data_IF_021235018600
#
_entry.id   IF_021235018600
#
_cell.length_a   1.000
_cell.length_b   1.000
_cell.length_c   1.000
_cell.angle_alpha   90.00
_cell.angle_beta   90.00
_cell.angle_gamma   90.00
#
_symmetry.space_group_name_H-M   'P 1'
#
loop_
_entity.id
_entity.type
_entity.pdbx_description
1 polymer ?
#
# COMPACT_ATOMS: atom_id res chain seq x y z
N UNK A 1 -6.36 10.21 18.97
CA UNK A 1 -6.72 8.83 18.79
C UNK A 1 -5.27 8.21 18.68
N UNK A 2 -4.98 7.37 19.12
CA UNK A 2 -3.57 6.41 18.77
C UNK A 2 -3.49 4.83 18.40
N UNK A 3 -5.13 4.80 18.22
CA UNK A 3 -4.69 3.10 17.71
C UNK A 3 -5.00 2.41 18.86
N UNK A 4 -4.74 2.59 19.80
CA UNK A 4 -4.65 1.86 21.16
C UNK A 4 -5.94 0.96 21.31
N UNK A 5 -5.87 -0.01 22.05
CA UNK A 5 -6.75 -1.21 21.98
C UNK A 5 -7.49 -1.83 20.33
N UNK A 6 -6.22 -1.63 19.30
CA UNK A 6 -6.46 -2.42 18.04
C UNK A 6 -5.63 -2.80 17.53
N UNK A 7 -5.26 -3.91 17.22
CA UNK A 7 -4.66 -4.93 16.53
C UNK A 7 -4.50 -4.76 15.12
N UNK A 8 -3.31 -4.71 14.39
CA UNK A 8 -3.24 -4.34 12.97
C UNK A 8 -2.57 -5.60 12.83
N UNK A 9 -3.01 -6.18 11.79
CA UNK A 9 -2.05 -7.31 11.10
C UNK A 9 -1.44 -6.96 9.61
N UNK A 10 -0.65 -7.53 9.28
CA UNK A 10 0.13 -7.22 8.54
C UNK A 10 0.67 -8.73 7.47
N UNK A 11 0.65 -9.18 6.52
CA UNK A 11 0.85 -9.96 5.88
C UNK A 11 1.71 -9.87 4.66
N UNK A 12 2.76 -10.54 4.47
CA UNK A 12 3.73 -10.38 3.51
C UNK A 12 4.77 -12.10 3.64
N UNK A 13 5.62 -12.39 2.60
CA UNK A 13 6.29 -13.65 2.31
C UNK A 13 7.54 -13.29 3.39
N UNK A 14 8.16 -14.42 4.01
CA UNK A 14 8.95 -14.59 4.88
C UNK A 14 9.79 -12.83 5.78
N UNK A 15 10.41 -12.97 6.78
CA UNK A 15 10.27 -11.89 7.55
C UNK A 15 11.55 -11.52 7.40
N UNK A 16 12.08 -10.14 7.66
CA UNK A 16 13.29 -9.30 8.26
C UNK A 16 13.57 -10.05 9.74
N UNK A 17 15.10 -10.76 10.05
CA UNK A 17 15.49 -10.72 11.33
C UNK A 17 16.15 -9.58 12.38
N UNK A 18 15.77 -8.45 11.64
CA UNK A 18 16.30 -7.32 12.25
C UNK A 18 15.50 -6.30 12.43
N UNK A 19 13.86 -6.63 11.72
CA UNK A 19 12.51 -5.82 12.28
C UNK A 19 12.08 -5.32 13.42
N UNK A 20 12.41 -5.90 14.81
CA UNK A 20 12.51 -5.17 15.47
C UNK A 20 13.74 -4.16 16.49
N UNK A 21 14.58 -4.42 15.58
CA UNK A 21 15.87 -2.98 16.07
C UNK A 21 15.45 -2.31 15.04
N UNK A 22 15.33 -2.33 13.77
CA UNK A 22 15.09 -1.45 12.73
C UNK A 22 13.90 -0.46 13.10
N UNK A 23 12.65 -1.47 13.07
CA UNK A 23 11.24 -0.11 13.56
C UNK A 23 11.96 0.66 14.83
N UNK A 24 12.50 0.27 15.80
CA UNK A 24 12.73 0.96 16.91
C UNK A 24 13.92 1.99 16.72
N UNK A 25 14.61 1.97 16.22
CA UNK A 25 15.94 2.88 15.57
C UNK A 25 15.30 3.88 14.83
N UNK A 26 14.35 3.79 13.82
CA UNK A 26 13.41 4.22 12.75
C UNK A 26 12.81 5.35 13.74
N UNK A 27 11.59 4.67 14.56
CA UNK A 27 10.83 5.61 15.35
C UNK A 27 11.69 6.58 16.48
N UNK A 28 13.03 6.44 17.10
CA UNK A 28 13.70 6.72 17.95
C UNK A 28 14.27 8.22 16.77
N UNK A 29 14.71 8.03 15.55
CA UNK A 29 15.34 8.85 14.70
C UNK A 29 14.03 9.43 14.15
N UNK A 30 13.07 9.41 14.27
CA UNK A 30 11.89 10.13 13.10
C UNK A 30 10.64 11.14 14.05
N UNK A 31 10.92 10.58 15.89
CA UNK A 31 9.82 11.11 16.86
C UNK A 31 8.57 10.80 16.91
N UNK A 32 8.69 9.21 16.78
CA UNK A 32 7.76 8.71 17.11
C UNK A 32 7.71 7.51 18.23
N UNK A 33 6.32 7.66 18.90
CA UNK A 33 6.68 6.88 20.23
C UNK A 33 7.59 5.42 20.16
N UNK A 34 8.52 5.32 21.09
CA UNK A 34 8.87 4.17 21.11
C UNK A 34 8.03 2.83 21.21
N UNK A 35 8.51 1.65 20.56
CA UNK A 35 7.30 0.72 20.76
C UNK A 35 7.60 0.29 21.89
N UNK A 36 6.02 -0.22 22.48
CA UNK A 36 6.17 -1.19 24.06
C UNK A 36 6.07 -2.49 23.53
N UNK A 37 6.59 -3.32 24.56
CA UNK A 37 6.94 -4.50 24.81
C UNK A 37 5.97 -5.03 24.32
N UNK A 38 6.36 -6.01 23.18
CA UNK A 38 5.29 -6.62 22.55
C UNK A 38 4.04 -5.90 21.82
N UNK A 39 4.47 -4.56 20.93
CA UNK A 39 3.42 -3.77 20.62
C UNK A 39 3.81 -4.44 19.20
N UNK A 40 5.17 -4.82 18.49
CA UNK A 40 5.33 -5.28 17.46
C UNK A 40 6.04 -6.80 17.80
N UNK A 41 5.02 -7.89 17.04
CA UNK A 41 5.57 -9.35 17.15
C UNK A 41 4.94 -9.40 15.69
N UNK A 42 6.18 -10.61 15.43
CA UNK A 42 5.98 -11.18 14.16
C UNK A 42 5.76 -13.03 14.69
N UNK A 43 4.51 -13.06 13.75
CA UNK A 43 3.97 -14.94 13.91
C UNK A 43 4.45 -15.62 12.54
N UNK A 44 5.76 -16.49 12.82
CA UNK A 44 6.76 -16.99 11.71
C UNK A 44 6.08 -18.14 11.76
N UNK A 45 6.34 -18.99 10.47
CA UNK A 45 5.93 -20.34 10.02
C UNK A 45 6.92 -21.58 10.68
N UNK A 46 6.81 -22.56 10.50
CA UNK A 46 7.56 -23.70 11.19
C UNK A 46 9.08 -23.61 10.30
N UNK A 47 9.22 -23.25 8.95
CA UNK A 47 9.76 -23.22 8.40
C UNK A 47 9.58 -22.55 7.31
N UNK A 48 10.82 -21.77 6.73
CA UNK A 48 11.26 -20.68 5.05
C UNK A 48 11.16 -22.13 4.41
N UNK A 49 10.46 -21.60 2.90
CA UNK A 49 10.56 -22.18 2.08
C UNK A 49 10.46 -21.44 0.66
N UNK A 50 11.27 -22.55 -0.44
CA UNK A 50 11.66 -21.75 -1.75
C UNK A 50 12.15 -20.15 -1.11
N UNK A 51 13.42 -20.03 -0.53
CA UNK A 51 13.66 -18.69 -0.04
C UNK A 51 15.01 -18.07 -1.34
N UNK A 52 14.84 -18.66 -2.07
CA UNK A 52 15.97 -18.35 -3.38
C UNK A 52 15.10 -17.54 -4.37
N UNK A 53 13.82 -18.61 -4.71
CA UNK A 53 13.02 -18.26 -5.77
C UNK A 53 12.58 -17.09 -5.44
N UNK A 54 11.79 -16.95 -4.51
CA UNK A 54 11.14 -16.00 -4.33
C UNK A 54 12.19 -14.52 -3.64
N UNK A 55 13.33 -14.65 -3.81
CA UNK A 55 14.19 -13.78 -2.72
C UNK A 55 13.99 -13.24 -1.97
N UNK A 56 14.12 -13.90 -0.72
CA UNK A 56 13.54 -13.89 0.68
C UNK A 56 13.79 -12.80 1.44
N UNK A 57 14.97 -12.03 0.68
CA UNK A 57 15.54 -10.75 1.42
C UNK A 57 15.33 -9.63 0.73
N UNK A 58 14.54 -9.76 -0.45
CA UNK A 58 13.80 -8.85 -1.31
C UNK A 58 12.18 -8.64 -0.53
N UNK A 59 11.83 -9.25 0.18
CA UNK A 59 10.47 -9.13 0.98
C UNK A 59 11.01 -8.10 2.70
N UNK A 60 11.95 -8.01 2.55
CA UNK A 60 12.43 -7.39 3.99
C UNK A 60 12.29 -5.79 4.24
N UNK A 61 12.51 -5.26 2.88
CA UNK A 61 11.68 -3.62 2.72
C UNK A 61 10.01 -3.93 2.95
N UNK A 62 9.50 -4.38 2.33
CA UNK A 62 8.09 -4.36 2.32
C UNK A 62 7.51 -4.76 4.10
N UNK A 63 8.07 -5.71 4.46
CA UNK A 63 7.58 -5.78 6.23
C UNK A 63 8.33 -4.37 6.81
N UNK A 64 9.34 -3.74 6.45
CA UNK A 64 9.82 -2.34 7.37
C UNK A 64 8.83 -1.31 7.04
N UNK A 65 8.36 -1.31 5.51
CA UNK A 65 7.20 0.14 4.85
C UNK A 65 6.41 -0.89 5.46
N UNK A 66 5.59 -1.74 6.03
CA UNK A 66 4.37 -1.91 6.26
C UNK A 66 4.08 -1.65 8.02
N UNK A 67 5.52 -2.10 8.79
CA UNK A 67 5.27 -2.08 10.38
C UNK A 67 5.73 -0.27 10.23
N UNK A 68 6.96 0.17 9.93
CA UNK A 68 6.59 1.77 9.86
C UNK A 68 5.80 2.55 9.60
N UNK A 69 5.04 2.39 8.68
CA UNK A 69 3.62 3.09 8.02
C UNK A 69 2.39 2.49 8.97
N UNK A 70 2.47 1.50 9.29
CA UNK A 70 1.03 1.22 10.32
C UNK A 70 1.52 2.30 11.82
N UNK A 71 2.41 1.90 12.29
CA UNK A 71 2.97 2.28 13.64
C UNK A 71 2.97 4.19 13.77
N UNK A 72 3.19 4.94 12.28
CA UNK A 72 3.48 6.26 12.01
C UNK A 72 2.03 6.75 12.45
N UNK A 73 0.90 5.99 11.65
CA UNK A 73 -0.38 6.41 11.57
C UNK A 73 -1.60 5.50 12.95
N UNK A 74 -0.66 5.43 13.81
CA UNK A 74 -1.85 4.09 14.92
C UNK A 74 -0.55 3.96 16.10
N UNK A 75 0.51 5.08 16.65
CA UNK A 75 1.90 4.75 17.33
C UNK A 75 1.24 3.74 18.69
N UNK A 76 -0.36 3.62 19.13
CA UNK A 76 -0.62 3.22 20.08
C UNK A 76 -1.41 1.58 19.98
N UNK A 77 -1.49 1.21 18.21
CA UNK A 77 -1.98 0.29 18.16
C UNK A 77 -0.89 -1.24 18.30
N UNK A 78 -1.53 -2.04 18.59
CA UNK A 78 -0.35 -3.55 18.45
C UNK A 78 -0.39 -3.45 16.57
N UNK A 79 0.89 -4.44 16.39
CA UNK A 79 1.53 -4.55 14.86
C UNK A 79 1.55 -5.86 15.52
N UNK A 80 1.02 -7.20 13.96
CA UNK A 80 1.10 -8.62 14.36
C UNK A 80 1.50 -8.70 12.83
N UNK A 81 2.49 -8.94 12.91
CA UNK A 81 3.23 -9.62 11.17
C UNK A 81 3.12 -11.15 11.37
N UNK A 82 2.12 -11.08 10.13
CA UNK A 82 2.45 -12.78 9.74
C UNK A 82 3.24 -13.24 8.18
N UNK A 83 4.28 -13.84 8.79
CA UNK A 83 5.12 -14.54 7.54
C UNK A 83 4.44 -15.53 7.02
N UNK A 84 4.31 -14.98 5.62
CA UNK A 84 4.08 -16.45 4.93
C UNK A 84 5.30 -17.26 4.82
N UNK A 85 4.97 -18.82 4.77
CA UNK A 85 6.73 -19.51 4.28
C UNK A 85 7.15 -19.61 3.25
N UNK A 86 6.61 -18.78 1.91
CA UNK A 86 7.15 -18.30 0.34
C UNK A 86 6.22 -17.49 -0.07
N UNK A 87 6.81 -17.11 -1.13
CA UNK A 87 5.59 -16.23 -1.96
C UNK A 87 4.40 -16.63 -2.83
N UNK A 88 4.38 -18.09 -2.68
CA UNK A 88 2.99 -18.99 -2.94
C UNK A 88 1.99 -18.73 -2.76
N UNK A 89 0.65 -19.11 -3.74
CA UNK A 89 -0.59 -18.37 -2.56
C UNK A 89 -1.17 -19.72 -1.93
N UNK A 90 -0.73 -20.84 -2.05
CA UNK A 90 -1.15 -21.75 -0.80
C UNK A 90 0.03 -21.74 0.39
N UNK A 91 0.72 -21.00 0.82
CA UNK A 91 1.43 -20.28 1.89
C UNK A 91 0.80 -19.25 2.68
N UNK A 92 0.46 -17.83 1.71
CA UNK A 92 -0.75 -17.17 1.93
C UNK A 92 -1.79 -17.57 2.38
N UNK A 93 -2.77 -18.55 1.61
CA UNK A 93 -3.67 -19.20 2.28
C UNK A 93 -3.69 -19.71 3.20
N UNK A 94 -2.52 -20.25 3.80
CA UNK A 94 -2.42 -20.94 5.44
C UNK A 94 -2.16 -19.78 6.04
N UNK A 95 -1.52 -18.33 5.57
CA UNK A 95 -1.55 -17.31 6.40
C UNK A 95 -2.96 -17.08 6.87
N UNK A 96 -3.53 -16.91 6.04
CA UNK A 96 -5.27 -15.96 6.29
C UNK A 96 -6.04 -17.09 6.62
N UNK A 97 -5.54 -18.36 6.90
CA UNK A 97 -6.42 -19.36 7.66
C UNK A 97 -6.44 -19.47 9.20
N UNK A 98 -4.73 -18.84 9.35
CA UNK A 98 -4.39 -18.73 10.84
C UNK A 98 -4.67 -17.20 11.23
N UNK A 99 -4.90 -16.00 10.76
CA UNK A 99 -5.02 -14.98 10.98
C UNK A 99 -6.66 -15.15 11.85
N UNK A 100 -7.17 -16.29 10.44
CA UNK A 100 -8.70 -15.96 11.04
C UNK A 100 -9.13 -16.83 12.23
N UNK A 101 -8.33 -17.76 11.98
CA UNK A 101 -8.57 -18.83 13.33
C UNK A 101 -8.29 -18.42 14.63
N UNK A 102 -7.22 -17.62 14.97
CA UNK A 102 -6.82 -16.70 15.97
C UNK A 102 -7.51 -15.90 16.27
N UNK A 103 -8.34 -15.18 15.73
CA UNK A 103 -9.21 -13.79 15.66
C UNK A 103 -8.84 -12.61 16.78
N UNK A 104 -7.17 -12.57 16.71
CA UNK A 104 -6.66 -11.62 17.31
C UNK A 104 -6.28 -10.13 16.47
N UNK A 105 -6.75 -9.59 15.37
CA UNK A 105 -6.82 -8.96 14.71
C UNK A 105 -8.00 -7.83 14.20
N UNK A 106 -8.30 -6.66 14.35
CA UNK A 106 -9.25 -6.08 13.35
C UNK A 106 -9.13 -5.86 11.98
N UNK A 107 -7.75 -5.68 11.90
CA UNK A 107 -7.23 -5.07 10.61
C UNK A 107 -6.39 -5.66 9.87
N UNK A 108 -5.88 -6.07 8.21
CA UNK A 108 -5.37 -6.89 7.83
C UNK A 108 -5.17 -6.00 6.94
N UNK A 109 -3.59 -5.15 7.05
CA UNK A 109 -2.93 -4.88 5.80
C UNK A 109 -2.08 -5.78 4.55
N UNK A 110 -2.36 -5.81 3.53
CA UNK A 110 -1.21 -6.97 2.69
C UNK A 110 -0.63 -5.81 1.46
N UNK A 111 0.76 -5.77 1.32
CA UNK A 111 1.10 -4.66 0.18
C UNK A 111 1.96 -6.06 -0.63
N UNK A 112 0.75 -6.78 -1.39
CA UNK A 112 1.33 -7.93 -2.61
C UNK A 112 0.04 -7.83 -3.18
N UNK A 113 0.17 -8.58 -4.66
CA UNK A 113 -0.23 -8.85 -5.54
C UNK A 113 0.24 -9.40 -6.88
N UNK A 114 -0.75 -9.63 -7.51
CA UNK A 114 -0.04 -10.31 -8.88
C UNK A 114 -1.41 -9.86 -10.10
N UNK A 115 -1.32 -9.77 -11.38
CA UNK A 115 -2.20 -9.26 -12.54
C UNK A 115 -3.36 -10.59 -12.32
N UNK A 116 -5.06 -10.01 -12.30
CA UNK A 116 -6.03 -10.67 -12.04
C UNK A 116 -6.44 -11.79 -12.82
N UNK A 117 -5.67 -11.79 -14.04
CA UNK A 117 -6.00 -13.05 -15.35
C UNK A 117 -4.73 -14.01 -15.17
N UNK A 118 -3.93 -13.92 -14.51
CA UNK A 118 -2.66 -15.03 -13.83
C UNK A 118 -3.54 -15.60 -12.87
N UNK A 119 -4.17 -15.62 -11.85
CA UNK A 119 -4.87 -16.19 -10.80
C UNK A 119 -5.49 -17.70 -11.26
N UNK A 120 -5.77 -18.69 -10.81
CA UNK A 120 -6.24 -19.54 -11.33
C UNK A 120 -8.07 -19.40 -10.56
N UNK A 121 -8.92 -19.49 -11.17
CA UNK A 121 -10.55 -19.59 -10.93
C UNK A 121 -10.33 -20.45 -9.28
N UNK A 122 -9.76 -21.23 -9.00
CA UNK A 122 -9.48 -22.30 -7.73
C UNK A 122 -9.13 -21.69 -6.67
N UNK A 123 -7.73 -20.70 -7.05
CA UNK A 123 -7.06 -20.03 -5.93
C UNK A 123 -8.00 -18.83 -5.71
N UNK A 124 -8.37 -18.39 -6.71
CA UNK A 124 -9.36 -16.92 -6.25
C UNK A 124 -10.76 -17.88 -5.22
N UNK A 125 -11.26 -18.56 -6.01
CA UNK A 125 -12.04 -18.49 -4.77
C UNK A 125 -12.05 -19.46 -3.37
N UNK A 126 -10.20 -19.78 -3.31
CA UNK A 126 -10.31 -20.04 -1.78
C UNK A 126 -9.82 -18.88 -0.92
N UNK A 127 -9.11 -17.84 -1.38
CA UNK A 127 -8.90 -16.59 -0.93
C UNK A 127 -9.95 -15.92 -0.76
N UNK A 128 -11.28 -15.91 -1.71
CA UNK A 128 -12.77 -15.22 -1.01
C UNK A 128 -13.12 -16.08 -0.45
N UNK A 129 -13.15 -17.27 0.02
CA UNK A 129 -13.27 -18.01 1.00
C UNK A 129 -12.93 -17.43 2.33
N UNK A 130 -11.43 -17.05 2.22
CA UNK A 130 -11.00 -16.88 3.35
C UNK A 130 -11.16 -15.33 4.18
N UNK A 131 -11.39 -14.61 3.16
CA UNK A 131 -11.57 -13.09 3.14
C UNK A 131 -13.12 -12.74 3.72
N UNK A 132 -14.25 -13.73 3.13
CA UNK A 132 -15.73 -13.95 3.41
C UNK A 132 -15.53 -14.08 5.12
N UNK A 133 -14.55 -15.34 4.98
CA UNK A 133 -14.48 -15.59 6.66
C UNK A 133 -14.10 -14.36 7.73
N UNK A 134 -13.20 -13.94 7.56
CA UNK A 134 -12.18 -13.38 7.91
C UNK A 134 -13.38 -11.38 8.08
N UNK A 135 -14.09 -11.26 7.22
CA UNK A 135 -15.35 -10.43 7.25
C UNK A 135 -16.37 -10.73 8.30
N UNK A 136 -16.60 -12.01 8.40
CA UNK A 136 -17.47 -12.31 9.33
C UNK A 136 -17.59 -12.69 10.69
N UNK A 137 -16.23 -12.48 10.71
CA UNK A 137 -15.51 -12.78 11.90
C UNK A 137 -15.06 -11.29 12.89
N UNK A 138 -15.23 -10.23 11.60
CA UNK A 138 -14.67 -8.44 12.17
C UNK A 138 -13.51 -8.12 11.77
N UNK A 139 -12.80 -8.98 10.82
CA UNK A 139 -11.40 -8.62 10.59
C UNK A 139 -11.78 -7.77 9.28
N UNK A 140 -11.01 -6.57 8.77
CA UNK A 140 -11.32 -5.88 7.67
C UNK A 140 -9.66 -6.05 6.77
N UNK A 141 -9.66 -6.42 5.63
CA UNK A 141 -8.37 -7.14 4.54
C UNK A 141 -8.71 -5.98 3.70
N UNK A 142 -7.18 -5.10 3.93
CA UNK A 142 -6.98 -4.29 3.25
C UNK A 142 -6.01 -4.44 2.55
N UNK A 143 -5.86 -4.22 0.94
CA UNK A 143 -4.69 -4.47 -0.14
C UNK A 143 -4.37 -3.36 -0.75
N UNK A 144 -3.31 -3.27 -1.65
CA UNK A 144 -2.42 -2.04 -2.12
C UNK A 144 -3.23 -2.78 -3.64
N UNK A 145 -3.45 -1.84 -4.30
CA UNK A 145 -4.54 -2.08 -5.41
C UNK A 145 -3.25 -2.28 -6.79
N UNK A 146 -2.11 -2.10 -6.64
CA UNK A 146 -1.04 -2.17 -7.35
C UNK A 146 -0.13 -1.40 -7.68
N UNK A 147 0.80 -1.24 -8.89
CA UNK A 147 1.79 -0.47 -8.68
C UNK A 147 2.13 -0.16 -10.05
N UNK A 148 1.58 -0.88 -11.47
CA UNK A 148 1.51 -1.00 -12.78
C UNK A 148 0.49 -0.19 -13.49
N UNK A 149 -0.29 0.89 -12.58
CA UNK A 149 -1.29 1.30 -13.40
C UNK A 149 -2.47 -0.01 -14.16
N UNK A 150 -3.04 0.23 -15.12
CA UNK A 150 -4.02 -0.50 -15.14
C UNK A 150 -3.61 -2.05 -16.09
N UNK A 151 -2.20 -2.16 -15.88
CA UNK A 151 -1.19 -3.50 -16.23
C UNK A 151 -1.23 -2.82 -17.74
N UNK A 152 -2.13 -2.43 -18.51
CA UNK A 152 -1.53 -2.33 -19.71
C UNK A 152 -0.40 -1.91 -20.40
N UNK A 153 0.96 -1.23 -19.61
CA UNK A 153 2.02 -0.91 -19.89
C UNK A 153 2.92 -2.33 -19.32
N UNK A 154 2.62 -2.66 -18.11
CA UNK A 154 3.65 -3.80 -17.73
C UNK A 154 3.25 -5.53 -18.64
N UNK A 155 1.95 -5.92 -18.37
CA UNK A 155 1.22 -7.08 -19.58
C UNK A 155 0.58 -6.67 -20.79
N UNK A 156 0.19 -5.90 -21.25
CA UNK A 156 -0.12 -5.65 -22.38
C UNK A 156 -1.70 -5.65 -22.48
N UNK A 157 -2.41 -5.94 -21.45
CA UNK A 157 -3.84 -6.01 -20.86
C UNK A 157 -4.24 -5.23 -19.99
N UNK A 158 -5.74 -4.68 -20.01
CA UNK A 158 -6.03 -3.47 -19.07
C UNK A 158 -6.73 -4.64 -17.96
N UNK A 159 -6.25 -4.52 -16.72
CA UNK A 159 -6.59 -5.10 -15.48
C UNK A 159 -6.51 -4.74 -14.38
N UNK A 160 -7.03 -5.10 -13.38
CA UNK A 160 -7.00 -5.02 -12.09
C UNK A 160 -5.73 -5.89 -11.55
N UNK A 161 -5.28 -5.77 -10.17
CA UNK A 161 -4.43 -6.54 -9.69
C UNK A 161 -5.59 -7.42 -8.02
N UNK A 162 -5.01 -8.40 -8.69
CA UNK A 162 -5.89 -9.61 -7.26
C UNK A 162 -4.79 -9.68 -5.89
N UNK A 163 -4.86 -9.59 -5.08
CA UNK A 163 -6.48 -9.90 -4.52
C UNK A 163 -7.14 -8.66 -4.30
N UNK A 164 -6.51 -7.70 -4.30
CA UNK A 164 -6.94 -5.98 -4.79
C UNK A 164 -8.45 -6.04 -5.43
N UNK A 165 -8.63 -6.73 -6.21
CA UNK A 165 -10.21 -6.99 -7.25
C UNK A 165 -11.21 -7.90 -6.17
N UNK A 166 -10.89 -8.29 -5.23
CA UNK A 166 -11.48 -9.05 -4.76
C UNK A 166 -12.89 -8.05 -3.97
N UNK A 167 -13.90 -8.56 -4.27
CA UNK A 167 -15.06 -7.61 -3.38
C UNK A 167 -15.43 -7.60 -1.81
N UNK A 168 -14.12 -8.19 -0.88
CA UNK A 168 -14.20 -8.97 0.08
C UNK A 168 -13.30 -8.20 0.84
N UNK A 169 -12.75 -7.54 0.02
CA UNK A 169 -10.98 -6.38 0.61
C UNK A 169 -11.75 -5.42 0.26
N UNK A 170 -10.92 -4.32 0.94
CA UNK A 170 -10.83 -3.18 0.60
C UNK A 170 -9.22 -2.46 -0.30
N UNK A 171 -9.43 -2.22 -1.24
CA UNK A 171 -8.09 -1.53 -2.44
C UNK A 171 -7.94 0.27 -1.96
N UNK A 172 -6.55 0.01 -1.92
CA UNK A 172 -6.15 1.09 -1.72
C UNK A 172 -5.33 1.62 -2.65
N UNK A 173 -5.79 2.48 -3.38
CA UNK A 173 -4.55 3.46 -4.57
C UNK A 173 -4.10 4.36 -3.88
N UNK A 174 -2.96 5.43 -5.28
CA UNK A 174 -1.93 5.81 -5.33
C UNK A 174 -2.57 7.33 -4.93
N UNK A 175 -1.82 8.05 -4.79
CA UNK A 175 -1.69 9.50 -4.98
C UNK A 175 -0.40 9.70 -4.61
N UNK A 176 -0.11 11.13 -5.13
CA UNK A 176 1.13 12.11 -4.85
C UNK A 176 0.52 12.86 -3.55
N UNK A 177 0.78 13.08 -2.76
CA UNK A 177 0.82 13.86 -1.57
C UNK A 177 1.90 15.22 -0.91
N UNK A 178 1.59 16.31 -1.11
CA UNK A 178 2.15 17.28 -0.81
C UNK A 178 2.11 17.89 0.64
N UNK A 179 3.00 17.84 1.48
CA UNK A 179 2.59 18.84 2.46
C UNK A 179 3.70 20.19 2.50
N UNK A 180 3.10 21.32 3.56
CA UNK A 180 3.20 22.64 3.83
C UNK A 180 3.94 22.29 4.73
N UNK A 181 5.14 23.47 5.35
CA UNK A 181 5.70 23.38 6.47
C UNK A 181 5.15 22.91 7.80
N UNK A 182 4.46 23.26 8.22
CA UNK A 182 3.59 22.99 8.66
C UNK A 182 3.03 21.51 8.90
N UNK A 183 3.22 21.04 7.93
CA UNK A 183 2.55 19.65 8.18
C UNK A 183 1.35 20.10 7.58
N UNK A 184 0.72 20.75 6.96
CA UNK A 184 -0.94 20.20 6.62
C UNK A 184 -1.15 19.97 5.23
N UNK A 185 -1.94 18.83 4.63
CA UNK A 185 -2.00 18.76 3.22
C UNK A 185 -2.15 20.24 2.28
N UNK A 186 -1.22 20.03 1.34
CA UNK A 186 -0.63 21.34 0.25
C UNK A 186 -1.41 20.62 -0.88
N UNK A 187 -1.74 19.57 -1.38
CA UNK A 187 -2.65 19.12 -2.45
C UNK A 187 -2.29 17.70 -2.56
N UNK A 188 -2.93 17.43 -3.53
CA UNK A 188 -2.89 16.03 -3.77
C UNK A 188 -3.35 15.62 -5.33
N UNK A 189 -2.47 14.83 -5.98
CA UNK A 189 -3.05 14.15 -7.41
C UNK A 189 -2.94 13.03 -7.47
N UNK A 190 -3.07 12.35 -8.72
CA UNK A 190 -3.13 11.00 -8.78
C UNK A 190 -1.37 10.33 -8.98
N UNK A 191 -1.09 8.95 -8.22
CA UNK A 191 -0.04 8.65 -8.69
C UNK A 191 -0.28 8.06 -10.05
N UNK A 192 0.89 8.70 -10.61
CA UNK A 192 1.33 8.09 -12.10
C UNK A 192 2.71 8.82 -12.49
N UNK A 193 3.70 8.12 -12.83
CA UNK A 193 4.81 8.32 -12.90
C UNK A 193 5.85 8.00 -14.38
N UNK A 194 5.98 8.72 -15.16
CA UNK A 194 6.87 8.77 -16.10
C UNK A 194 8.35 9.36 -15.98
N UNK A 195 9.62 9.06 -16.42
CA UNK A 195 10.62 9.45 -16.04
C UNK A 195 11.41 9.70 -17.87
N UNK A 196 12.14 10.61 -17.41
CA UNK A 196 12.49 11.43 -18.72
C UNK A 196 13.83 11.59 -17.99
N UNK A 197 14.75 11.41 -19.14
CA UNK A 197 16.71 11.55 -18.96
C UNK A 197 16.59 12.74 -19.16
N UNK A 198 17.94 13.31 -18.42
CA UNK A 198 18.17 14.79 -19.09
C UNK A 198 19.19 14.51 -20.41
N UNK A 199 19.20 14.89 -21.31
CA UNK A 199 19.77 14.83 -22.38
C UNK A 199 21.84 15.04 -22.40
N UNK A 200 22.24 14.35 -23.63
CA UNK A 200 23.74 14.27 -22.87
C UNK A 200 24.45 15.28 -22.92
N UNK A 201 23.54 17.03 -23.27
CA UNK A 201 24.49 18.07 -23.05
C UNK A 201 23.65 18.81 -22.50
N UNK A 202 23.20 18.17 -20.90
CA UNK A 202 22.54 18.82 -19.90
C UNK A 202 21.41 20.03 -20.41
N UNK A 203 20.73 20.43 -21.84
CA UNK A 203 20.50 21.20 -21.68
C UNK A 203 18.74 20.93 -21.95
N UNK A 204 18.56 20.11 -21.89
CA UNK A 204 17.10 19.50 -22.04
C UNK A 204 16.63 18.03 -21.59
N UNK A 205 14.91 17.86 -21.30
CA UNK A 205 14.55 16.48 -21.06
C UNK A 205 14.60 15.51 -22.09
N UNK A 206 14.65 14.35 -22.45
CA UNK A 206 14.16 13.15 -23.05
C UNK A 206 13.14 13.64 -23.65
N UNK A 207 12.84 13.60 -24.97
CA UNK A 207 11.66 13.58 -25.70
C UNK A 207 10.30 12.85 -25.67
N UNK A 208 10.62 11.58 -25.26
CA UNK A 208 10.12 10.59 -24.50
C UNK A 208 10.51 10.36 -23.55
N UNK A 209 9.09 9.72 -22.29
CA UNK A 209 9.48 9.33 -21.11
C UNK A 209 8.74 7.51 -21.57
N UNK A 210 9.39 7.03 -20.11
CA UNK A 210 8.68 5.65 -19.80
C UNK A 210 8.18 5.60 -18.74
N UNK A 211 6.87 4.74 -18.69
CA UNK A 211 6.38 4.76 -17.39
C UNK A 211 7.00 4.08 -16.75
N UNK A 212 7.02 4.30 -15.52
CA UNK A 212 7.53 3.51 -14.88
C UNK A 212 6.85 2.82 -13.79
N UNK A 213 5.55 3.85 -12.66
CA UNK A 213 4.75 2.93 -12.27
C UNK A 213 3.80 3.82 -11.69
N UNK A 214 2.87 4.00 -11.07
CA UNK A 214 1.47 4.28 -10.81
C UNK A 214 0.46 3.59 -10.17
N UNK A 215 -0.19 4.27 -9.69
CA UNK A 215 -1.65 3.64 -8.87
C UNK A 215 -2.30 2.29 -9.68
N UNK A 216 -2.62 0.86 -9.43
CA UNK A 216 -3.18 0.43 -9.63
C UNK A 216 -4.81 0.49 -9.66
N UNK A 217 -5.48 -0.06 -10.62
CA UNK A 217 -7.00 0.39 -10.93
C UNK A 217 -7.56 0.04 -12.31
N UNK A 218 -8.44 0.20 -12.35
CA UNK A 218 -9.23 -0.70 -13.38
C UNK A 218 -10.85 -1.13 -13.17
N UNK A 219 -11.14 -1.86 -14.13
CA UNK A 219 -12.11 -2.88 -13.58
C UNK A 219 -12.05 -4.40 -13.52
N UNK A 220 -12.30 -5.02 -12.66
CA UNK A 220 -12.49 -6.51 -12.47
C UNK A 220 -12.53 -7.25 -13.91
N UNK A 221 -11.84 -8.39 -14.39
CA UNK A 221 -12.47 -9.26 -15.09
C UNK A 221 -13.07 -10.55 -14.72
N UNK A 222 -12.82 -10.89 -13.81
CA UNK A 222 -13.50 -12.08 -12.66
C UNK A 222 -14.66 -11.38 -12.15
N UNK A 223 -14.89 -10.67 -11.25
CA UNK A 223 -15.73 -9.73 -10.60
C UNK A 223 -16.82 -8.91 -10.48
N UNK A 224 -18.28 -9.25 -10.80
CA UNK A 224 -19.34 -8.60 -10.68
C UNK A 224 -19.26 -7.48 -9.94
N UNK A 225 -20.01 -6.04 -10.18
CA UNK A 225 -19.71 -4.88 -9.46
C UNK A 225 -20.84 -4.92 -7.89
N UNK A 226 -20.12 -5.10 -7.31
CA UNK A 226 -21.11 -5.69 -5.81
C UNK A 226 -21.77 -4.17 -5.47
N UNK A 227 -23.01 -4.79 -4.83
CA UNK A 227 -23.91 -3.81 -4.22
C UNK A 227 -23.56 -2.64 -3.47
N UNK A 228 -22.49 -2.64 -2.89
CA UNK A 228 -21.88 -0.86 -1.93
C UNK A 228 -21.44 -0.38 -3.05
N UNK A 229 -20.92 -0.76 -4.55
CA UNK A 229 -20.38 0.34 -5.02
C UNK A 229 -21.39 0.88 -6.30
N UNK A 230 -22.86 0.12 -6.21
CA UNK A 230 -23.83 0.52 -7.76
C UNK A 230 -24.03 1.82 -7.37
N UNK A 231 -24.53 2.79 -8.51
CA UNK A 231 -24.66 4.32 -8.40
C UNK A 231 -23.34 5.16 -8.22
N UNK A 232 -21.94 4.65 -7.99
CA UNK A 232 -21.16 5.29 -7.53
C UNK A 232 -20.01 4.85 -8.31
N UNK A 233 -19.71 3.75 -8.89
CA UNK A 233 -18.62 3.21 -10.30
C UNK A 233 -19.41 2.98 -11.50
N UNK A 234 -18.59 2.41 -12.80
CA UNK A 234 -19.18 2.36 -13.57
C UNK A 234 -19.84 0.96 -13.45
N UNK A 235 -20.87 0.62 -14.29
CA UNK A 235 -21.70 -0.60 -13.63
C UNK A 235 -21.04 -1.52 -14.73
N UNK A 236 -21.10 -2.84 -13.99
CA UNK A 236 -20.92 -3.98 -14.47
C UNK A 236 -19.89 -4.84 -13.73
N UNK A 237 -18.51 -4.26 -13.27
CA UNK A 237 -17.71 -5.06 -12.15
C UNK A 237 -17.00 -4.29 -11.97
N UNK A 238 -16.11 -5.20 -10.60
CA UNK A 238 -15.79 -4.35 -9.27
C UNK A 238 -14.76 -3.30 -9.62
N UNK A 239 -14.70 -2.10 -9.41
CA UNK A 239 -14.21 -1.46 -10.03
C UNK A 239 -13.05 -0.97 -8.86
N UNK A 240 -11.93 -0.80 -9.15
CA UNK A 240 -10.98 -0.67 -8.14
C UNK A 240 -10.15 0.68 -8.95
N UNK A 241 -9.45 1.45 -6.93
CA UNK A 241 -9.36 1.21 -5.64
C UNK A 241 -10.98 1.32 -5.77
N UNK A 242 -10.73 1.23 -3.97
CA UNK A 242 -11.84 1.86 -3.07
C UNK A 242 -11.61 3.01 -2.63
N UNK A 243 -9.90 3.41 -1.97
CA UNK A 243 -9.85 4.53 -1.75
C UNK A 243 -8.41 5.00 -2.04
N UNK A 244 -7.91 5.66 -1.66
CA UNK A 244 -6.41 5.97 -1.79
C UNK A 244 -5.40 6.51 -0.93
N UNK A 245 -4.32 5.98 -0.71
CA UNK A 245 -3.09 7.27 0.40
C UNK A 245 -2.26 7.41 -0.29
N UNK A 246 -1.13 8.10 0.21
CA UNK A 246 0.45 8.56 -0.64
C UNK A 246 0.73 7.22 -0.81
N UNK A 247 1.71 6.71 -2.18
CA UNK A 247 2.11 6.12 -2.88
C UNK A 247 3.06 6.54 -3.55
N UNK A 248 3.43 7.57 -4.02
CA UNK A 248 4.65 8.06 -5.29
C UNK A 248 5.41 8.53 -4.29
N UNK A 249 6.59 7.69 -4.94
CA UNK A 249 8.04 7.18 -4.43
C UNK A 249 8.63 8.74 -4.22
N UNK A 250 8.77 9.75 -4.91
CA UNK A 250 8.73 11.21 -4.30
C UNK A 250 8.45 12.04 -3.27
N UNK A 251 7.36 11.80 -2.98
CA UNK A 251 6.40 12.42 -1.94
C UNK A 251 6.27 11.20 -0.62
N UNK A 252 6.35 9.77 -0.95
CA UNK A 252 6.68 8.60 -0.12
C UNK A 252 7.39 8.84 0.80
N UNK A 253 7.65 7.78 1.78
CA UNK A 253 7.94 7.57 3.12
C UNK A 253 9.41 6.97 3.17
N UNK A 254 10.22 7.81 4.03
CA UNK A 254 11.26 7.17 4.66
C UNK A 254 10.68 6.04 5.29
N UNK A 255 11.64 4.91 4.39
CA UNK A 255 11.91 3.71 6.22
C UNK A 255 13.19 3.53 6.65
N UNK A 256 13.37 2.44 7.37
CA UNK A 256 14.44 2.42 8.21
C UNK A 256 14.85 1.04 8.37
N UNK A 257 15.95 0.33 7.74
CA UNK A 257 16.04 -1.18 7.91
C UNK A 257 17.95 -1.57 7.67
N UNK A 258 18.36 -2.56 8.42
CA UNK A 258 19.87 -2.94 8.40
C UNK A 258 19.81 -3.54 6.96
N UNK A 259 20.55 -3.10 6.02
CA UNK A 259 21.01 -2.97 4.71
C UNK A 259 21.90 -3.62 4.65
N UNK A 260 22.69 -4.36 3.09
CA UNK A 260 24.32 -4.49 2.86
C UNK A 260 24.27 -3.89 1.86
N UNK A 261 25.57 -3.21 2.33
CA UNK A 261 26.12 -2.06 1.20
C UNK A 261 27.60 -3.15 1.09
N UNK A 262 28.22 -2.53 0.09
CA UNK A 262 29.54 -2.99 -1.06
C UNK A 262 30.68 -3.04 0.54
N UNK A 263 30.53 -2.06 1.64
CA UNK A 263 31.51 -1.87 2.74
C UNK A 263 30.65 -2.36 3.79
N UNK A 264 29.79 -2.90 4.13
CA UNK A 264 29.07 -3.53 5.05
C UNK A 264 27.67 -3.63 5.82
N UNK A 265 27.18 -4.37 6.86
CA UNK A 265 26.12 -4.69 6.73
C UNK A 265 25.47 -3.48 7.92
N UNK A 266 24.94 -2.99 7.61
CA UNK A 266 24.18 -1.52 8.58
C UNK A 266 22.71 -0.88 8.34
N UNK A 267 22.32 0.17 9.31
CA UNK A 267 21.23 0.47 9.61
C UNK A 267 21.20 1.80 8.57
N UNK A 268 20.61 2.02 7.37
CA UNK A 268 20.10 3.48 7.06
C UNK A 268 19.15 3.60 6.90
N UNK A 269 18.51 4.72 6.05
CA UNK A 269 17.05 5.70 5.84
C UNK A 269 17.29 5.54 4.19
N UNK A 270 16.06 5.21 3.66
CA UNK A 270 16.05 5.75 2.15
C UNK A 270 14.58 5.65 2.12
N UNK A 271 14.15 6.38 0.79
CA UNK A 271 12.72 6.67 0.42
C UNK A 271 12.07 5.63 -0.60
N UNK A 272 10.85 5.01 -0.05
CA UNK A 272 10.20 4.06 -0.94
C UNK A 272 8.57 4.87 -0.98
N UNK A 273 7.97 4.22 -1.91
CA UNK A 273 6.53 4.53 -2.11
C UNK A 273 5.66 3.00 -2.75
N UNK A 274 4.60 3.31 -3.30
CA UNK A 274 4.11 2.35 -3.57
C UNK A 274 2.73 2.34 -3.22
N UNK A 275 1.53 1.73 -4.16
CA UNK A 275 0.34 1.54 -3.44
C UNK A 275 0.19 0.44 -1.75
N UNK A 276 1.87 -0.49 -1.79
CA UNK A 276 2.48 -0.71 -0.48
C UNK A 276 2.74 -0.16 0.33
N UNK A 277 3.08 1.04 0.35
CA UNK A 277 3.04 2.28 1.55
C UNK A 277 1.43 2.55 1.14
N UNK A 278 0.54 3.12 0.77
CA UNK A 278 -0.99 3.60 0.68
C UNK A 278 -1.54 2.30 1.73
N UNK A 279 -1.69 1.21 1.41
CA UNK A 279 -2.25 0.55 2.39
C UNK A 279 -1.87 -0.07 4.00
N UNK A 280 -0.95 0.03 4.29
CA UNK A 280 -0.59 0.18 5.79
C UNK A 280 -1.07 1.61 6.04
N UNK A 281 -0.77 2.79 5.67
CA UNK A 281 -1.29 4.02 6.12
C UNK A 281 -2.80 4.16 6.04
N UNK A 282 -3.65 3.29 4.73
CA UNK A 282 -4.81 3.27 5.48
C UNK A 282 -5.37 2.35 6.42
N UNK A 283 -4.77 1.58 6.89
CA UNK A 283 -4.94 0.58 7.80
C UNK A 283 -4.97 0.92 8.97
N UNK A 284 -3.59 2.09 9.41
CA UNK A 284 -3.76 2.70 10.66
C UNK A 284 -4.22 3.75 10.24
N UNK A 285 -4.95 4.59 9.61
CA UNK A 285 -5.99 5.54 9.91
C UNK A 285 -7.11 4.87 10.08
N UNK A 286 -7.50 3.58 9.98
CA UNK A 286 -8.54 2.94 10.00
C UNK A 286 -8.28 2.43 11.62
N UNK A 287 -7.44 2.04 12.22
CA UNK A 287 -6.95 2.05 13.62
C UNK A 287 -7.57 2.46 13.97
N UNK A 288 -7.77 4.23 14.13
CA UNK A 288 -7.89 4.85 14.71
C UNK A 288 -9.37 4.92 14.58
N UNK A 289 -10.25 5.11 13.70
CA UNK A 289 -11.40 4.73 13.27
C UNK A 289 -11.90 3.74 14.60
N UNK A 290 -11.63 2.83 14.55
CA UNK A 290 -11.91 1.32 15.40
C UNK A 290 -11.84 1.67 16.44
N UNK A 291 -10.78 2.78 17.04
CA UNK A 291 -10.43 2.98 18.21
C UNK A 291 -11.77 3.52 18.85
N UNK A 292 -12.19 4.98 18.20
CA UNK A 292 -13.15 5.33 18.35
C UNK A 292 -14.19 5.07 18.50
N UNK A 293 -15.01 3.69 17.61
CA UNK A 293 -15.81 3.09 17.61
C UNK A 293 -15.75 1.68 18.71
N UNK A 294 -14.89 1.48 18.89
CA UNK A 294 -14.25 0.54 20.15
C UNK A 294 -14.63 -0.72 19.62
N UNK A 295 -14.75 -1.27 18.34
CA UNK A 295 -14.41 -2.25 17.70
C UNK A 295 -14.41 -2.34 15.99
N UNK A 296 -13.97 -3.51 15.15
CA UNK A 296 -13.73 -3.20 14.13
C UNK A 296 -15.44 -3.78 12.89
N UNK A 297 -15.51 -3.88 11.96
CA UNK A 297 -16.19 -3.45 11.65
C UNK A 297 -16.45 -4.91 10.20
N UNK A 298 -15.51 -5.93 9.75
CA UNK A 298 -15.65 -6.53 8.79
C UNK A 298 -15.09 -5.84 7.73
N UNK A 299 -15.71 -6.57 6.63
CA UNK A 299 -15.94 -6.01 5.46
C UNK A 299 -16.06 -4.58 5.72
N UNK A 300 -15.39 -3.65 4.88
CA UNK A 300 -14.88 -2.44 5.00
C UNK A 300 -16.18 -1.67 4.17
N UNK A 301 -16.25 -2.00 2.91
CA UNK A 301 -16.59 -1.40 1.88
C UNK A 301 -17.63 -0.88 2.04
N UNK A 302 -18.90 -1.42 2.49
CA UNK A 302 -20.05 -1.06 3.10
C UNK A 302 -20.16 0.36 3.54
N UNK A 303 -18.96 0.39 4.16
CA UNK A 303 -19.22 1.74 5.31
C UNK A 303 -18.64 3.11 4.55
N UNK A 304 -17.30 2.75 3.98
CA UNK A 304 -16.65 3.45 3.12
C UNK A 304 -17.64 4.04 2.31
N UNK A 305 -17.90 3.10 1.08
CA UNK A 305 -19.54 3.89 -0.12
C UNK A 305 -20.65 4.68 0.66
N UNK A 306 -20.92 3.89 2.34
CA UNK A 306 -21.95 4.83 2.79
C UNK A 306 -21.55 6.57 3.42
N UNK A 307 -20.17 6.04 3.26
CA UNK A 307 -19.59 7.36 4.05
C UNK A 307 -18.80 8.04 3.04
N UNK A 308 -18.91 8.19 1.80
CA UNK A 308 -18.06 8.78 0.95
C UNK A 308 -17.26 10.29 1.31
N UNK A 309 -18.15 11.02 1.77
CA UNK A 309 -18.34 12.43 2.19
C UNK A 309 -16.99 12.56 3.23
N UNK A 310 -16.53 11.32 3.91
CA UNK A 310 -15.54 11.24 5.03
C UNK A 310 -14.27 11.07 4.11
N UNK A 311 -14.26 10.94 2.44
CA UNK A 311 -12.77 11.14 1.77
C UNK A 311 -12.41 12.42 1.23
N UNK A 312 -11.66 12.95 0.79
CA UNK A 312 -11.07 13.83 0.07
C UNK A 312 -11.07 13.46 -1.09
N UNK A 313 -11.82 13.99 -1.78
CA UNK A 313 -11.83 13.80 -3.22
C UNK A 313 -10.49 14.72 -4.17
N UNK A 314 -9.37 13.29 -4.77
CA UNK A 314 -8.73 13.52 -5.22
C UNK A 314 -8.77 13.62 -6.79
N UNK A 315 -8.39 15.18 -7.25
CA UNK A 315 -8.98 15.62 -8.76
C UNK A 315 -7.67 16.07 -9.24
N UNK A 316 -7.31 15.80 -10.49
CA UNK A 316 -6.10 16.07 -10.96
C UNK A 316 -6.44 17.86 -11.61
N UNK A 317 -4.93 17.90 -12.33
CA UNK A 317 -3.63 18.08 -12.19
C UNK A 317 -2.96 18.73 -11.04
N UNK A 318 -2.68 18.38 -10.51
CA UNK A 318 -1.90 18.70 -9.20
C UNK A 318 -1.03 20.02 -9.18
N UNK A 319 -0.79 21.08 -8.70
CA UNK A 319 -0.25 22.62 -9.35
C UNK A 319 1.54 22.53 -9.85
N UNK A 320 1.93 21.18 -9.88
CA UNK A 320 3.19 20.66 -10.03
C UNK A 320 3.18 19.49 -11.14
N UNK A 321 3.92 19.01 -12.09
CA UNK A 321 3.59 18.42 -12.74
C UNK A 321 4.86 17.34 -12.84
N UNK A 322 5.39 17.55 -12.11
CA UNK A 322 6.79 16.56 -11.38
C UNK A 322 8.24 16.92 -10.46
N UNK A 323 8.72 16.11 -10.49
CA UNK A 323 9.98 16.43 -9.39
C UNK A 323 11.51 15.95 -10.59
N UNK A 324 12.58 17.05 -10.18
CA UNK A 324 13.52 16.33 -10.63
C UNK A 324 14.66 15.55 -9.63
N UNK A 325 14.47 14.31 -9.60
CA UNK A 325 15.19 13.44 -9.26
C UNK A 325 16.73 13.41 -9.34
N UNK A 326 17.81 13.75 -8.73
CA UNK A 326 19.22 13.15 -9.12
C UNK A 326 19.38 12.15 -7.80
N UNK A 327 20.30 11.26 -8.77
CA UNK A 327 19.88 9.55 -8.34
C UNK A 327 21.65 9.41 -8.11
N UNK A 328 22.17 8.92 -7.45
CA UNK A 328 23.53 8.08 -7.97
C UNK A 328 23.47 7.02 -8.96
N UNK A 329 24.52 7.10 -9.98
CA UNK A 329 24.81 6.06 -11.15
C UNK A 329 24.55 4.55 -10.60
N UNK A 330 25.56 4.63 -9.56
CA UNK A 330 25.46 3.04 -8.84
C UNK A 330 24.56 2.96 -8.03
N UNK A 331 24.10 4.01 -7.49
CA UNK A 331 22.73 3.39 -6.55
C UNK A 331 23.16 3.22 -5.31
N UNK A 332 24.81 3.94 -4.73
CA UNK A 332 25.25 3.70 -3.13
C UNK A 332 25.73 5.10 -3.28
N UNK A 333 26.61 5.51 -4.00
CA UNK A 333 27.58 6.39 -3.36
C UNK A 333 28.34 7.53 -4.98
N UNK A 334 28.65 8.71 -4.68
CA UNK A 334 29.10 9.50 -6.05
C UNK A 334 30.00 8.93 -6.83
N UNK A 335 30.63 7.87 -6.79
CA UNK A 335 31.58 7.87 -7.14
C UNK A 335 31.47 7.12 -8.83
N UNK A 336 30.16 6.87 -8.87
CA UNK A 336 30.06 6.61 -10.42
C UNK A 336 29.62 8.16 -11.21
N UNK A 337 29.13 8.80 -10.27
CA UNK A 337 28.46 9.89 -10.69
C UNK A 337 27.30 9.86 -10.26
N UNK A 338 26.21 11.32 -11.07
CA UNK A 338 24.92 11.38 -11.03
C UNK A 338 24.52 11.09 -11.71
N UNK A 339 22.98 10.97 -12.07
CA UNK A 339 21.66 11.02 -13.17
C UNK A 339 20.66 11.81 -12.63
N UNK A 340 20.60 12.55 -13.30
CA UNK A 340 19.46 13.69 -13.39
C UNK A 340 18.24 13.04 -13.87
N UNK A 341 17.13 13.18 -13.93
CA UNK A 341 15.30 12.31 -14.46
C UNK A 341 14.39 13.32 -13.67
N UNK A 342 13.84 13.51 -14.63
CA UNK A 342 12.17 13.76 -14.52
C UNK A 342 11.80 12.94 -13.87
N UNK A 343 10.21 12.80 -12.99
CA UNK A 343 9.90 11.98 -12.36
C UNK A 343 8.12 13.17 -12.47
N UNK A 344 7.32 12.35 -13.32
CA UNK A 344 6.05 13.20 -13.50
C UNK A 344 5.46 12.85 -12.50
N UNK A 345 4.19 13.56 -12.07
CA UNK A 345 3.05 13.42 -11.37
C UNK A 345 1.45 13.22 -11.93
N UNK A 346 0.60 12.13 -11.24
CA UNK A 346 -0.27 12.20 -12.50
C UNK A 346 -0.27 12.12 -14.11
N UNK A 347 0.50 11.51 -14.25
CA UNK A 347 0.60 10.71 -15.62
C UNK A 347 0.80 8.90 -15.72
N UNK A 348 -0.38 8.70 -15.65
CA UNK A 348 -0.09 6.93 -16.00
C UNK A 348 -0.27 6.75 -17.26
N UNK A 349 -0.10 5.53 -17.23
CA UNK A 349 -0.21 4.97 -18.67
C UNK A 349 -1.38 4.92 -19.61
N UNK A 350 -2.82 4.92 -18.67
CA UNK A 350 -3.78 5.28 -19.32
C UNK A 350 -5.32 5.12 -17.99
N UNK A 351 -5.22 5.30 -17.24
CA UNK A 351 -5.79 5.75 -16.20
C UNK A 351 -5.38 7.50 -15.74
N UNK A 352 -7.10 8.13 -15.14
CA UNK A 352 -6.87 9.46 -15.03
C UNK A 352 -7.93 9.74 -13.45
N UNK A 353 -7.45 10.75 -13.15
CA UNK A 353 -8.47 10.73 -12.12
C UNK A 353 -9.48 11.77 -12.31
N UNK A 354 -10.81 12.14 -12.00
CA UNK A 354 -11.78 12.59 -12.43
C UNK A 354 -12.70 12.93 -10.92
N UNK A 355 -13.40 14.01 -10.89
CA UNK A 355 -14.41 14.06 -9.64
C UNK A 355 -15.50 12.85 -9.47
N UNK A 356 -15.03 12.62 -8.15
CA UNK A 356 -16.06 11.21 -7.86
C UNK A 356 -15.00 10.33 -7.44
N UNK A 357 -15.93 9.11 -8.02
CA UNK A 357 -14.90 7.98 -8.07
C UNK A 357 -14.44 7.50 -9.29
N UNK A 358 -12.85 7.50 -8.98
CA UNK A 358 -12.30 7.33 -9.91
C UNK A 358 -11.29 6.36 -10.09
N UNK A 359 -10.52 5.14 -11.13
CA UNK A 359 -9.84 4.14 -11.11
C UNK A 359 -8.50 4.49 -11.03
N UNK A 360 -8.19 5.71 -10.46
CA UNK A 360 -6.52 5.91 -9.85
C UNK A 360 -6.71 5.85 -8.17
N UNK A 361 -7.70 6.58 -7.74
CA UNK A 361 -7.82 6.79 -6.66
C UNK A 361 -9.25 6.58 -5.78
N UNK A 362 -9.78 5.86 -6.04
CA UNK A 362 -10.95 5.43 -5.98
C UNK A 362 -12.39 6.59 -5.33
N UNK A 363 -12.97 6.54 -3.66
CA UNK A 363 -13.53 7.56 -3.15
C UNK A 363 -11.71 8.84 -2.68
N UNK A 364 -11.37 8.84 -3.26
CA UNK A 364 -9.95 9.65 -2.84
C UNK A 364 -9.17 9.24 -1.20
N UNK A 365 -8.57 10.19 -0.48
CA UNK A 365 -7.85 9.69 0.89
C UNK A 365 -9.10 10.15 1.73
N UNK A 366 -8.76 9.39 2.69
CA UNK A 366 -9.60 9.48 3.87
C UNK A 366 -9.11 11.39 4.51
N UNK A 367 -10.30 11.78 5.22
CA UNK A 367 -10.43 13.35 5.82
C UNK A 367 -10.97 13.02 7.67
N UNK A 368 -10.74 13.74 8.28
CA UNK A 368 -11.20 14.13 9.49
C UNK A 368 -12.58 13.52 9.99
N UNK A 369 -13.42 13.02 8.68
CA UNK A 369 -14.68 12.38 8.90
C UNK A 369 -14.37 10.83 9.12
N UNK A 370 -13.40 10.32 8.45
CA UNK A 370 -13.22 9.15 8.54
C UNK A 370 -13.21 8.74 10.30
N UNK A 371 -12.46 9.03 11.06
CA UNK A 371 -12.27 8.95 12.20
C UNK A 371 -13.45 8.69 13.02
N UNK A 372 -15.00 9.12 12.42
CA UNK A 372 -16.14 9.30 13.16
C UNK A 372 -17.15 8.88 12.24
N UNK A 373 -16.68 8.01 10.67
CA UNK A 373 -17.22 7.22 10.16
C UNK A 373 -17.94 5.90 10.76
N UNK A 374 -17.61 5.40 11.74
CA UNK A 374 -17.79 4.42 12.73
C UNK A 374 -18.46 4.65 13.87
N UNK A 375 -19.67 4.24 13.96
CA UNK A 375 -20.45 4.71 15.33
C UNK A 375 -19.97 3.59 16.09
N UNK A 376 -20.05 4.09 17.71
CA UNK A 376 -19.79 3.29 18.83
C UNK A 376 -20.41 2.23 19.13
#
# INVERSE_FOLDING_TARGET
>A
LDGSGITVGITDAYASPTIATDAATYAARNGDRPYQRGQLTQVLPRTFTNTKLCDASGWFAEETLDVEAVHAMAQGAKIRYYASSSCFDRDFLATFARINDERRVQIVSNSWGEVEQAVKPSTIAAYEQAFLQGALEGISYVFSSGDSGDELAASGVKQADYPASDPYVTAVGGTATAIDAAGTLAWQTGWGTYRYGLSADGTSWSSSGTFLYGSGGGESTVFAQPEYQQGVTPPGARGVPDVAMDADVTTGMLIGETQTFPDGTYYDQYRIGGTSLAAPLFAGMTALAFQHAGHGVGLLNPTIYRHAGAFTDVTGPGPDPGNVRVDYANGVDATAGTVATVRTFDQDSSLTVAPGWDDVTGLGSPNTGWFTAIGP
#
